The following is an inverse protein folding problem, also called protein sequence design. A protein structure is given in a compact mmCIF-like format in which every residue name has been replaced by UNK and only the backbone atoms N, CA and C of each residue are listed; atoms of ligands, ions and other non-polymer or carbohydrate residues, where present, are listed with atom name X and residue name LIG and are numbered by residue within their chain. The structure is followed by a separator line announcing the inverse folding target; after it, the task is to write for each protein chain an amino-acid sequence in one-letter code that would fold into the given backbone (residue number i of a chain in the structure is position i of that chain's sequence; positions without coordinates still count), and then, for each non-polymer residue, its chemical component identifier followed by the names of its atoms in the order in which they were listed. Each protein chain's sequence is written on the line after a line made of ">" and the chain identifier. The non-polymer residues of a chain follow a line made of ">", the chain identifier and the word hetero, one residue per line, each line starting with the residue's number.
data_IF_256065451029
#
_entry.id   IF_256065451029
#
_cell.length_a   1.000
_cell.length_b   1.000
_cell.length_c   1.000
_cell.angle_alpha   90.00
_cell.angle_beta   90.00
_cell.angle_gamma   90.00
#
_symmetry.space_group_name_H-M   'P 1'
#
loop_
_entity.id
_entity.type
_entity.pdbx_description
1 polymer ?
#
# COMPACT_ATOMS: atom_id res chain seq x y z
N UNK A 1 -14.42 -5.43 6.48
CA UNK A 1 -14.51 -7.02 6.10
C UNK A 1 -14.76 -7.85 7.23
N UNK A 2 -15.37 -9.10 7.59
CA UNK A 2 -14.88 -9.57 8.36
C UNK A 2 -14.72 -11.36 7.77
N UNK A 3 -13.77 -11.34 8.45
CA UNK A 3 -12.53 -12.29 7.69
C UNK A 3 -12.17 -13.90 8.63
N UNK A 4 -13.72 -13.63 9.73
CA UNK A 4 -13.58 -15.30 10.24
C UNK A 4 -12.89 -15.01 12.00
N UNK A 5 -11.98 -13.80 12.07
CA UNK A 5 -11.84 -13.37 13.22
C UNK A 5 -11.22 -12.60 13.69
N UNK A 6 -11.30 -11.68 14.69
CA UNK A 6 -11.22 -10.23 14.84
C UNK A 6 -9.90 -9.99 14.95
N UNK A 7 -8.89 -10.48 14.93
CA UNK A 7 -7.76 -10.00 14.88
C UNK A 7 -6.86 -10.22 13.39
N UNK A 8 -7.95 -10.66 12.43
CA UNK A 8 -7.35 -10.50 11.21
C UNK A 8 -8.32 -9.45 10.26
N UNK A 9 -9.50 -8.89 10.75
CA UNK A 9 -10.20 -7.95 10.39
C UNK A 9 -9.55 -6.61 9.63
N UNK A 10 -8.72 -6.16 10.81
CA UNK A 10 -7.79 -4.89 10.62
C UNK A 10 -6.79 -4.93 9.31
N UNK A 11 -6.68 -6.32 8.83
CA UNK A 11 -5.67 -6.52 7.84
C UNK A 11 -6.48 -6.36 6.37
N UNK A 12 -7.71 -7.13 6.65
CA UNK A 12 -8.64 -6.89 4.98
C UNK A 12 -9.30 -5.33 4.81
N UNK A 13 -9.59 -4.80 6.21
CA UNK A 13 -9.44 -3.44 5.88
C UNK A 13 -8.94 -2.59 5.19
N UNK A 14 -7.61 -2.51 5.12
CA UNK A 14 -6.52 -1.72 4.94
C UNK A 14 -6.36 -1.62 3.00
N UNK A 15 -6.26 -3.09 2.63
CA UNK A 15 -6.62 -3.28 1.01
C UNK A 15 -7.10 -2.65 0.54
N UNK A 16 -8.28 -1.92 0.75
CA UNK A 16 -9.10 -0.87 0.23
C UNK A 16 -8.44 0.50 -0.48
N UNK A 17 -7.63 0.98 0.80
CA UNK A 17 -6.80 2.30 0.85
C UNK A 17 -5.68 1.98 0.09
N UNK A 18 -4.68 0.90 0.18
CA UNK A 18 -3.99 0.22 -0.49
C UNK A 18 -3.59 0.36 -1.84
N UNK A 19 -5.09 -0.44 -2.67
CA UNK A 19 -5.34 0.13 -3.72
C UNK A 19 -5.86 1.23 -4.65
N UNK A 20 -6.38 2.31 -3.52
CA UNK A 20 -6.86 3.54 -3.80
C UNK A 20 -5.33 4.33 -4.14
N UNK A 21 -4.57 3.93 -2.98
CA UNK A 21 -3.66 5.15 -3.02
C UNK A 21 -2.81 4.72 -4.75
N UNK A 22 -2.42 3.46 -5.18
CA UNK A 22 -1.90 3.20 -5.67
C UNK A 22 -2.32 3.83 -6.90
N UNK A 23 -3.35 3.47 -7.36
CA UNK A 23 -3.93 3.85 -8.56
C UNK A 23 -4.08 5.55 -8.83
N UNK A 24 -4.18 6.45 -7.70
CA UNK A 24 -3.93 7.85 -7.35
C UNK A 24 -3.00 8.25 -7.98
N UNK A 25 -1.49 7.86 -7.10
CA UNK A 25 0.07 7.60 -7.41
C UNK A 25 -0.08 7.90 -9.21
N UNK A 26 -0.56 6.67 -9.73
CA UNK A 26 -0.62 6.10 -11.12
C UNK A 26 -0.96 7.26 -12.67
N UNK A 27 -2.22 7.70 -11.63
CA UNK A 27 -2.85 8.62 -12.16
C UNK A 27 -2.42 10.39 -12.48
N UNK A 28 -1.66 10.68 -11.38
CA UNK A 28 -0.70 11.82 -11.15
C UNK A 28 0.33 11.67 -11.84
N UNK A 29 1.08 10.37 -12.37
CA UNK A 29 2.23 10.20 -13.21
C UNK A 29 3.21 9.72 -12.08
N UNK A 30 3.10 9.62 -10.94
CA UNK A 30 4.06 8.96 -10.11
C UNK A 30 4.07 7.46 -9.97
N UNK A 31 5.53 7.05 -9.63
CA UNK A 31 5.62 5.59 -9.07
C UNK A 31 5.68 5.30 -7.85
N UNK A 32 4.35 4.74 -7.29
CA UNK A 32 4.30 4.34 -6.47
C UNK A 32 5.64 3.27 -5.60
N UNK A 33 6.41 2.77 -6.38
CA UNK A 33 7.03 1.88 -5.84
C UNK A 33 8.84 2.54 -5.65
N UNK A 34 9.18 4.11 -6.27
CA UNK A 34 9.65 4.95 -5.99
C UNK A 34 9.11 6.14 -5.87
N UNK A 35 8.75 6.78 -4.53
CA UNK A 35 8.26 7.52 -3.90
C UNK A 35 9.22 8.70 -3.57
N UNK A 36 8.75 9.95 -3.90
CA UNK A 36 9.75 10.93 -3.89
C UNK A 36 9.73 11.23 -2.38
N UNK A 37 10.81 11.43 -2.52
CA UNK A 37 11.70 12.18 -1.08
C UNK A 37 11.48 10.60 0.42
N UNK A 38 11.67 9.28 -0.32
CA UNK A 38 12.02 8.13 0.38
C UNK A 38 12.93 7.60 -0.07
N UNK A 39 14.04 7.21 0.89
CA UNK A 39 15.31 6.60 0.16
C UNK A 39 15.07 5.35 0.60
N UNK A 40 15.37 4.26 -0.14
CA UNK A 40 15.20 2.27 0.00
C UNK A 40 16.48 2.62 1.18
N UNK A 41 15.84 1.55 2.21
CA UNK A 41 16.70 1.60 3.28
C UNK A 41 17.27 0.14 3.87
N UNK A 42 16.45 -0.57 2.62
CA UNK A 42 17.00 -2.32 2.62
C UNK A 42 16.69 -2.27 1.23
N UNK A 43 18.44 -3.35 0.82
CA UNK A 43 18.60 -3.78 -0.46
C UNK A 43 19.03 -5.09 -0.11
N UNK A 44 18.06 -5.93 -1.01
CA UNK A 44 19.03 -7.21 -0.75
C UNK A 44 19.52 -7.96 -2.28
N UNK A 45 21.10 -8.53 -1.64
CA UNK A 45 21.80 -8.89 -2.56
C UNK A 45 21.64 -10.30 -3.39
#
# INVERSE_FOLDING_TARGET
>A
VATGHPLTDPLALIVSFYGFVEAFARHRGLDPDTPPNLRKVTETI
#
